data_IF_670356478006
#
_entry.id   IF_670356478006
#
_cell.length_a   1.000
_cell.length_b   1.000
_cell.length_c   1.000
_cell.angle_alpha   90.00
_cell.angle_beta   90.00
_cell.angle_gamma   90.00
#
_symmetry.space_group_name_H-M   'P 1'
#
loop_
_entity.id
_entity.type
_entity.pdbx_description
1 polymer ?
#
# COMPACT_ATOMS: atom_id res chain seq x y z
N UNK A 1 -64.21 -6.63 -12.21
CA UNK A 1 -65.06 -6.46 -11.00
C UNK A 1 -63.99 -7.51 -10.34
N UNK A 2 -63.74 -7.14 -8.52
CA UNK A 2 -64.46 -7.81 -7.59
C UNK A 2 -62.64 -8.45 -6.80
N UNK A 3 -62.49 -7.16 -5.91
CA UNK A 3 -63.24 -8.05 -4.25
C UNK A 3 -61.75 -8.51 -3.67
N UNK A 4 -60.89 -8.39 -2.69
CA UNK A 4 -61.16 -8.06 -1.65
C UNK A 4 -60.48 -9.25 -0.86
N UNK A 5 -59.06 -9.31 0.01
CA UNK A 5 -59.99 -8.45 1.43
C UNK A 5 -58.45 -8.89 1.94
N UNK A 6 -57.63 -7.86 2.78
CA UNK A 6 -57.45 -8.07 4.21
C UNK A 6 -57.24 -9.17 4.90
N UNK A 7 -55.81 -9.61 5.39
CA UNK A 7 -55.79 -9.95 6.81
C UNK A 7 -54.01 -9.59 7.49
N UNK A 8 -54.07 -8.51 8.09
CA UNK A 8 -52.89 -7.99 9.08
C UNK A 8 -52.93 -9.46 10.03
N UNK A 9 -51.83 -9.47 10.37
CA UNK A 9 -51.48 -10.13 11.77
C UNK A 9 -49.91 -9.00 12.33
N UNK A 10 -50.02 -8.51 13.04
CA UNK A 10 -49.19 -7.85 13.56
C UNK A 10 -48.10 -9.24 14.44
N UNK A 11 -46.82 -8.98 14.53
CA UNK A 11 -45.75 -9.55 15.49
C UNK A 11 -44.93 -8.59 15.87
N UNK A 12 -44.87 -8.08 16.51
CA UNK A 12 -44.34 -7.00 17.53
C UNK A 12 -43.61 -7.71 18.60
N UNK A 13 -42.35 -7.66 18.42
CA UNK A 13 -41.52 -7.43 19.68
C UNK A 13 -40.59 -9.41 19.43
N UNK A 14 -39.36 -9.19 19.87
CA UNK A 14 -38.36 -8.12 20.75
C UNK A 14 -37.23 -7.47 19.96
N UNK A 15 -36.61 -6.71 19.59
CA UNK A 15 -35.71 -5.93 19.38
C UNK A 15 -34.74 -5.01 20.38
N UNK A 16 -35.61 -5.09 21.53
CA UNK A 16 -35.18 -3.56 22.73
C UNK A 16 -34.72 -4.49 23.66
N UNK A 17 -33.98 -5.58 23.93
CA UNK A 17 -33.15 -6.50 24.68
C UNK A 17 -31.73 -6.39 24.24
N UNK A 18 -31.66 -6.36 23.15
CA UNK A 18 -30.21 -6.55 22.16
C UNK A 18 -29.80 -5.55 21.70
N UNK A 19 -30.28 -4.06 22.22
CA UNK A 19 -29.63 -2.89 21.57
C UNK A 19 -28.72 -1.87 23.29
N UNK A 20 -29.92 -3.10 24.26
CA UNK A 20 -28.87 -2.31 25.54
C UNK A 20 -27.71 -2.85 25.93
N UNK A 21 -27.83 -4.08 25.56
CA UNK A 21 -25.85 -4.90 25.90
C UNK A 21 -24.76 -4.51 24.89
N UNK A 22 -25.56 -4.15 24.19
CA UNK A 22 -23.77 -3.79 22.48
C UNK A 22 -24.20 -2.10 23.21
N UNK A 23 -24.55 -1.19 24.31
CA UNK A 23 -24.27 0.25 24.52
C UNK A 23 -23.27 0.26 25.88
N UNK A 24 -23.54 -0.86 26.65
CA UNK A 24 -22.73 -0.80 27.90
C UNK A 24 -21.73 -1.13 27.61
N UNK A 25 -20.70 -2.21 26.70
CA UNK A 25 -19.72 -2.85 26.27
C UNK A 25 -18.73 -1.43 25.66
N UNK A 26 -19.53 -0.90 24.59
CA UNK A 26 -18.52 0.21 23.77
C UNK A 26 -18.04 1.15 24.85
N UNK A 27 -18.44 2.17 25.77
CA UNK A 27 -17.92 3.00 26.70
C UNK A 27 -16.51 2.37 27.45
N UNK A 28 -16.59 1.08 27.57
CA UNK A 28 -15.77 0.57 28.69
C UNK A 28 -14.43 -0.14 28.04
N UNK A 29 -14.44 -0.10 26.56
CA UNK A 29 -13.40 -0.39 25.48
C UNK A 29 -12.73 1.00 24.93
N UNK A 30 -13.81 1.99 24.66
CA UNK A 30 -13.00 2.99 24.37
C UNK A 30 -12.70 4.28 25.78
N UNK A 31 -12.93 3.60 27.20
CA UNK A 31 -12.13 3.95 28.24
C UNK A 31 -10.78 3.21 28.27
N UNK A 32 -10.90 1.94 28.13
CA UNK A 32 -9.74 1.52 27.92
C UNK A 32 -8.47 1.48 26.82
N UNK A 33 -9.05 1.99 25.89
CA UNK A 33 -8.27 2.19 24.63
C UNK A 33 -7.68 4.13 24.70
N UNK A 34 -8.43 4.86 25.65
CA UNK A 34 -7.84 5.99 26.04
C UNK A 34 -7.09 6.26 27.05
N UNK A 35 -7.23 5.28 28.52
CA UNK A 35 -6.41 4.88 29.50
C UNK A 35 -4.63 4.79 28.88
N UNK A 36 -4.95 3.43 28.00
CA UNK A 36 -4.00 2.89 27.38
C UNK A 36 -3.21 3.56 26.36
N UNK A 37 -3.51 4.90 26.07
CA UNK A 37 -2.75 5.98 25.51
C UNK A 37 -2.48 7.21 26.39
N UNK A 38 -3.13 7.62 27.28
CA UNK A 38 -2.38 8.52 28.32
C UNK A 38 -0.75 8.10 29.02
N UNK A 39 -0.64 6.26 29.20
CA UNK A 39 0.19 6.16 29.51
C UNK A 39 1.66 5.90 28.49
N UNK A 40 1.50 5.77 27.38
CA UNK A 40 1.89 6.01 26.13
C UNK A 40 3.12 7.26 26.13
N UNK A 41 4.45 7.37 26.17
CA UNK A 41 4.95 8.75 25.67
C UNK A 41 4.85 9.14 24.03
N UNK A 42 4.70 10.42 23.83
CA UNK A 42 4.04 10.66 21.95
C UNK A 42 5.08 9.81 21.00
N UNK A 43 6.54 9.76 21.30
CA UNK A 43 7.31 9.12 20.46
C UNK A 43 6.78 7.38 19.98
N UNK A 44 5.76 6.84 21.26
CA UNK A 44 5.74 5.46 21.22
C UNK A 44 4.26 5.58 20.29
N UNK A 45 3.49 6.13 20.41
CA UNK A 45 2.10 6.84 20.00
C UNK A 45 2.51 6.57 18.28
N UNK A 46 3.45 7.47 18.23
CA UNK A 46 3.92 7.83 16.63
C UNK A 46 4.36 6.35 16.29
N UNK A 47 5.20 5.60 16.93
CA UNK A 47 6.04 4.46 16.31
C UNK A 47 5.14 3.10 16.19
N UNK A 48 3.79 3.05 16.91
CA UNK A 48 2.45 2.08 17.23
C UNK A 48 1.36 2.55 15.85
N UNK A 49 1.81 3.74 15.50
CA UNK A 49 0.82 4.38 14.48
C UNK A 49 1.42 3.73 13.09
N UNK A 50 2.76 4.27 13.26
CA UNK A 50 3.44 3.80 12.14
C UNK A 50 3.78 2.34 11.63
N UNK A 51 3.89 1.50 12.79
CA UNK A 51 3.90 0.34 12.68
C UNK A 51 2.57 -0.56 12.16
N UNK A 52 1.61 -0.10 12.70
CA UNK A 52 -0.01 -0.54 11.79
C UNK A 52 -0.34 -0.34 10.22
N UNK A 53 0.26 1.08 9.67
CA UNK A 53 0.56 1.62 8.26
C UNK A 53 1.53 0.70 7.76
N UNK A 54 2.69 0.22 7.93
CA UNK A 54 3.51 -0.74 6.99
C UNK A 54 3.05 -1.98 6.73
N UNK A 55 2.87 -2.37 5.51
CA UNK A 55 2.95 -3.47 4.32
C UNK A 55 4.33 -3.90 4.94
N UNK A 56 3.68 -5.70 4.64
CA UNK A 56 3.73 -6.63 5.07
C UNK A 56 4.56 -7.63 4.24
N UNK A 57 3.51 -7.50 3.16
CA UNK A 57 3.69 -8.17 1.74
C UNK A 57 4.49 -7.56 0.72
N UNK A 58 5.47 -7.66 1.00
CA UNK A 58 6.25 -6.67 -0.16
C UNK A 58 7.50 -7.90 -0.28
N UNK A 59 7.60 -8.08 -1.73
CA UNK A 59 9.06 -8.61 -2.01
C UNK A 59 10.28 -7.94 -2.04
N UNK A 60 11.53 -8.64 -1.36
CA UNK A 60 13.03 -8.01 -1.07
C UNK A 60 13.20 -7.71 -2.72
N UNK A 61 13.84 -6.41 -2.82
CA UNK A 61 14.19 -6.19 -4.20
C UNK A 61 15.68 -5.25 -3.66
N UNK A 62 16.21 -4.93 -4.88
CA UNK A 62 17.70 -4.44 -4.54
C UNK A 62 17.86 -3.30 -5.57
N UNK A 63 18.56 -2.30 -5.49
CA UNK A 63 18.97 -1.60 -6.92
C UNK A 63 19.45 -2.35 -7.66
N UNK A 64 18.98 -2.32 -9.58
CA UNK A 64 19.66 -2.50 -10.59
C UNK A 64 18.38 -4.01 -10.66
N UNK A 65 17.72 -4.09 -9.75
CA UNK A 65 16.40 -5.10 -10.14
C UNK A 65 16.00 -4.41 -11.11
N UNK A 66 14.74 -5.07 -12.25
CA UNK A 66 13.25 -5.04 -13.19
C UNK A 66 12.46 -5.46 -12.08
N UNK A 67 11.59 -4.40 -11.85
CA UNK A 67 10.57 -4.78 -10.93
C UNK A 67 9.41 -4.24 -11.52
N UNK A 68 8.39 -4.67 -11.62
CA UNK A 68 6.67 -4.10 -11.76
C UNK A 68 6.21 -4.01 -11.33
N UNK A 69 5.85 -2.27 -10.83
CA UNK A 69 4.79 -1.73 -10.30
C UNK A 69 3.34 -1.95 -10.56
N UNK A 70 2.44 -2.22 -9.57
CA UNK A 70 1.09 -2.21 -10.31
C UNK A 70 0.65 -0.68 -9.36
N UNK A 71 -0.21 -0.18 -9.98
CA UNK A 71 -0.08 1.17 -9.38
C UNK A 71 -1.49 1.54 -9.83
N UNK A 72 -2.71 1.62 -8.28
CA UNK A 72 -4.04 2.57 -8.63
C UNK A 72 -3.82 4.20 -9.22
N UNK A 73 -4.58 3.94 -10.28
CA UNK A 73 -5.07 4.92 -10.86
C UNK A 73 -6.50 5.31 -10.45
N UNK A 74 -7.01 6.41 -9.99
CA UNK A 74 -8.29 6.91 -10.06
C UNK A 74 -8.62 8.36 -10.93
N UNK A 75 -9.30 8.16 -11.87
CA UNK A 75 -9.37 9.23 -12.97
C UNK A 75 -11.36 9.09 -13.11
N UNK A 76 -11.27 10.58 -11.96
CA UNK A 76 -12.95 10.52 -11.61
C UNK A 76 -13.49 9.37 -10.87
N UNK A 77 -14.85 8.71 -11.52
CA UNK A 77 -15.40 7.29 -10.81
C UNK A 77 -14.55 6.32 -11.20
N UNK A 78 -13.68 6.31 -11.65
CA UNK A 78 -13.12 4.85 -12.49
C UNK A 78 -11.55 4.80 -12.06
N UNK A 79 -11.67 3.23 -11.16
CA UNK A 79 -10.10 3.42 -10.60
C UNK A 79 -9.30 1.98 -11.29
N UNK A 80 -8.47 2.40 -11.92
CA UNK A 80 -7.76 1.26 -13.11
C UNK A 80 -6.44 0.74 -12.50
N UNK A 81 -5.63 -0.13 -13.08
CA UNK A 81 -4.30 -0.24 -12.30
C UNK A 81 -3.52 -0.70 -13.61
N UNK A 82 -2.22 0.77 -13.64
CA UNK A 82 -1.77 1.10 -14.34
C UNK A 82 -0.16 0.17 -13.77
N UNK A 83 0.64 -0.71 -14.54
CA UNK A 83 1.64 -1.38 -14.23
C UNK A 83 3.02 -0.37 -14.63
N UNK A 84 3.67 -0.07 -13.84
CA UNK A 84 5.38 0.46 -14.45
C UNK A 84 5.89 -0.19 -14.33
N UNK A 85 6.48 -0.91 -15.52
CA UNK A 85 8.01 -1.93 -15.60
C UNK A 85 9.46 -1.00 -15.55
N UNK A 86 10.28 -1.22 -14.72
CA UNK A 86 11.43 -0.17 -14.42
C UNK A 86 12.45 -1.11 -13.84
N UNK A 87 13.86 -0.33 -13.96
CA UNK A 87 14.83 -0.75 -13.41
C UNK A 87 15.08 -0.21 -11.81
N UNK A 88 15.29 -0.71 -11.28
CA UNK A 88 15.07 0.41 -9.23
C UNK A 88 16.61 1.01 -9.82
N UNK A 89 16.54 2.21 -9.48
CA UNK A 89 17.85 2.83 -9.40
C UNK A 89 18.26 3.44 -7.76
N UNK A 90 17.64 3.45 -7.31
CA UNK A 90 17.55 3.12 -5.52
C UNK A 90 16.77 3.17 -4.46
N UNK A 91 17.28 2.68 -3.43
CA UNK A 91 16.21 2.57 -2.34
C UNK A 91 16.79 2.98 -0.71
N UNK A 92 15.24 3.88 -0.76
CA UNK A 92 15.71 4.94 0.86
C UNK A 92 14.82 4.07 2.18
N UNK A 93 15.19 3.49 2.91
CA UNK A 93 14.79 2.90 3.95
C UNK A 93 14.56 3.92 4.99
N UNK A 94 13.64 3.89 5.68
CA UNK A 94 12.71 4.69 6.73
C UNK A 94 11.72 4.82 7.21
N UNK A 95 11.52 3.06 7.74
CA UNK A 95 10.62 2.91 8.23
C UNK A 95 9.09 3.01 7.08
N UNK A 96 7.78 3.97 7.62
CA UNK A 96 7.24 4.26 6.81
C UNK A 96 7.54 4.77 5.65
N UNK A 97 8.15 5.64 5.43
CA UNK A 97 8.17 6.72 5.10
C UNK A 97 9.20 5.92 3.68
N UNK A 98 9.53 4.91 3.78
CA UNK A 98 10.41 3.89 2.59
C UNK A 98 9.76 4.27 1.21
N UNK A 99 11.04 4.61 0.10
CA UNK A 99 10.83 5.17 -1.10
C UNK A 99 12.05 4.21 -2.03
N UNK A 100 11.69 3.87 -3.39
CA UNK A 100 12.46 3.73 -4.08
C UNK A 100 12.21 4.70 -5.28
N UNK A 101 13.38 4.31 -6.43
CA UNK A 101 13.29 5.41 -7.28
C UNK A 101 13.19 3.92 -8.90
N UNK A 102 12.33 3.79 -9.63
CA UNK A 102 12.05 3.40 -10.67
C UNK A 102 12.70 4.05 -12.19
N UNK A 103 13.04 3.93 -12.98
CA UNK A 103 13.47 4.45 -13.85
C UNK A 103 13.15 3.08 -15.00
N UNK A 104 11.99 3.92 -16.49
CA UNK A 104 12.07 2.63 -17.27
C UNK A 104 12.63 4.44 -18.87
N UNK A 105 13.04 3.77 -19.84
CA UNK A 105 13.08 4.34 -21.07
C UNK A 105 11.65 4.00 -21.57
N UNK A 106 10.46 5.53 -22.14
CA UNK A 106 9.66 4.97 -22.61
C UNK A 106 9.72 6.27 -23.83
N UNK A 107 9.50 5.49 -24.95
CA UNK A 107 9.79 6.18 -26.36
C UNK A 107 11.16 7.07 -26.65
N UNK A 108 12.03 6.00 -26.33
CA UNK A 108 13.21 6.83 -26.03
C UNK A 108 13.97 7.93 -25.24
N UNK A 109 13.03 8.20 -24.07
CA UNK A 109 12.73 9.06 -22.82
C UNK A 109 12.77 8.14 -21.75
N UNK A 110 14.01 8.70 -20.92
CA UNK A 110 14.26 8.15 -20.01
C UNK A 110 13.25 8.60 -18.48
N UNK A 111 12.25 8.08 -18.03
CA UNK A 111 10.87 8.41 -17.33
C UNK A 111 11.29 8.01 -15.92
N UNK A 112 11.54 9.04 -14.58
CA UNK A 112 12.00 8.02 -13.22
C UNK A 112 10.67 8.60 -12.09
N UNK A 113 10.49 7.67 -11.62
CA UNK A 113 9.00 7.58 -10.90
C UNK A 113 9.96 7.48 -9.56
N UNK A 114 9.45 7.97 -8.37
CA UNK A 114 9.74 7.79 -7.04
C UNK A 114 8.14 7.03 -6.50
N UNK A 115 8.47 6.01 -5.56
CA UNK A 115 7.08 5.61 -5.25
C UNK A 115 7.61 5.01 -3.75
N UNK A 116 6.61 5.33 -2.97
CA UNK A 116 6.78 5.16 -1.24
C UNK A 116 5.92 3.84 -0.99
N UNK A 117 7.22 3.34 -0.77
CA UNK A 117 6.97 1.49 -0.52
C UNK A 117 5.86 1.26 0.07
N UNK A 118 5.09 1.74 1.35
CA UNK A 118 3.77 1.63 2.16
C UNK A 118 2.65 2.41 1.21
N UNK A 119 2.66 2.92 0.37
CA UNK A 119 1.77 3.46 -0.27
C UNK A 119 0.54 2.59 -0.29
N UNK A 120 -0.84 3.12 -0.38
CA UNK A 120 -2.17 2.58 -0.23
C UNK A 120 -2.18 2.26 -1.93
N UNK A 121 -1.53 3.18 -2.51
CA UNK A 121 -1.90 2.93 -4.31
C UNK A 121 -1.29 2.01 -4.78
N UNK A 122 -0.25 1.51 -4.23
CA UNK A 122 0.79 0.46 -4.89
C UNK A 122 -0.20 -0.62 -4.74
N UNK A 123 -0.61 -1.53 -5.08
CA UNK A 123 -1.49 -2.49 -5.45
C UNK A 123 -0.34 -4.16 -4.92
N UNK A 124 0.47 -4.23 -5.91
CA UNK A 124 1.21 -5.10 -6.11
C UNK A 124 2.94 -4.77 -6.46
N UNK A 125 3.86 -5.26 -6.23
CA UNK A 125 5.48 -5.21 -6.65
C UNK A 125 6.03 -6.42 -6.75
N UNK A 126 6.58 -6.74 -8.46
CA UNK A 126 6.71 -7.92 -8.61
C UNK A 126 8.47 -7.80 -9.41
N UNK A 127 9.36 -8.88 -8.78
CA UNK A 127 10.63 -8.68 -9.35
C UNK A 127 10.28 -9.61 -10.78
N UNK A 128 10.91 -9.04 -11.94
CA UNK A 128 11.10 -10.22 -12.78
C UNK A 128 12.14 -10.20 -13.40
N UNK A 129 13.68 -9.42 -12.97
CA UNK A 129 15.32 -9.78 -13.13
C UNK A 129 15.51 -9.39 -11.73
N UNK A 130 16.57 -10.37 -11.26
CA UNK A 130 17.49 -9.74 -10.26
C UNK A 130 18.63 -9.30 -11.29
N UNK A 131 19.00 -7.71 -10.84
CA UNK A 131 20.62 -6.97 -11.19
C UNK A 131 21.53 -7.25 -10.30
N UNK A 132 22.92 -7.77 -11.31
CA UNK A 132 24.25 -7.33 -10.14
C UNK A 132 24.94 -6.37 -10.57
N UNK A 133 24.69 -5.36 -9.52
CA UNK A 133 25.73 -4.00 -9.34
C UNK A 133 26.15 -3.87 -8.42
N UNK A 134 27.20 -3.13 -8.43
CA UNK A 134 28.04 -2.80 -6.94
C UNK A 134 27.77 -1.64 -6.53
N UNK A 135 27.20 -0.42 -6.89
CA UNK A 135 26.57 0.38 -6.29
C UNK A 135 24.83 0.56 -5.65
N UNK A 136 24.87 1.20 -4.49
CA UNK A 136 23.34 1.70 -4.02
C UNK A 136 22.55 2.34 -4.88
N UNK A 137 23.20 3.32 -5.02
CA UNK A 137 22.29 4.08 -6.16
C UNK A 137 23.08 4.26 -7.69
N UNK A 138 22.31 4.02 -8.59
CA UNK A 138 22.29 3.91 -9.78
C UNK A 138 22.34 4.97 -11.05
N UNK A 139 22.71 6.39 -10.67
CA UNK A 139 22.23 7.51 -10.94
C UNK A 139 23.24 7.51 -12.37
N UNK A 140 24.17 6.91 -12.94
CA UNK A 140 25.12 6.84 -14.49
C UNK A 140 24.12 6.36 -15.12
N UNK A 141 23.11 5.53 -14.57
CA UNK A 141 22.13 5.42 -16.20
C UNK A 141 21.05 6.25 -16.62
N UNK A 142 21.49 7.61 -16.02
CA UNK A 142 20.77 9.27 -16.51
C UNK A 142 21.59 9.32 -18.10
N UNK A 143 22.69 8.98 -17.83
CA UNK A 143 23.53 9.53 -18.78
C UNK A 143 23.79 8.04 -19.60
N UNK A 144 23.47 6.91 -19.36
CA UNK A 144 23.96 6.02 -20.30
C UNK A 144 22.37 5.33 -21.20
N UNK A 145 22.59 5.01 -22.26
CA UNK A 145 21.63 4.86 -23.07
C UNK A 145 22.20 3.52 -23.99
N UNK A 146 20.99 2.57 -24.11
CA UNK A 146 21.26 1.20 -25.20
C UNK A 146 21.78 0.39 -24.66
N UNK A 147 22.93 -0.20 -25.06
CA UNK A 147 23.66 -1.29 -24.53
C UNK A 147 24.61 -0.91 -23.22
N UNK A 148 25.02 0.05 -23.33
CA UNK A 148 25.76 0.36 -22.02
C UNK A 148 25.07 0.54 -20.38
N UNK A 149 23.80 1.14 -20.72
CA UNK A 149 22.76 0.86 -19.94
C UNK A 149 22.44 -0.29 -19.16
N UNK A 150 22.45 -1.68 -19.97
CA UNK A 150 22.13 -2.87 -19.17
C UNK A 150 22.86 -3.47 -18.22
N UNK A 151 22.22 -3.86 -17.49
CA UNK A 151 22.51 -4.34 -15.80
C UNK A 151 22.24 -6.07 -16.21
N UNK A 152 23.60 -6.54 -16.19
CA UNK A 152 24.10 -7.82 -16.14
C UNK A 152 23.14 -8.77 -14.97
N UNK A 153 22.15 -9.55 -14.93
CA UNK A 153 21.79 -10.52 -14.36
C UNK A 153 22.29 -11.30 -13.55
N UNK A 154 21.90 -10.99 -12.23
CA UNK A 154 22.24 -11.97 -11.88
C UNK A 154 22.00 -13.44 -11.05
N UNK A 155 22.77 -14.60 -12.01
CA UNK A 155 22.43 -15.74 -11.72
C UNK A 155 22.74 -16.18 -10.09
N UNK A 156 21.98 -16.74 -9.84
CA UNK A 156 22.03 -17.54 -8.33
C UNK A 156 21.87 -18.68 -8.43
#
# INVERSE_FOLDING_TARGET
PVEAAVEEVAEEAPVEAAAEEVAEEAPVEAAEIKISMEEKTSAQIISDFETKQLKTDLPEFRPGDTIVVSVKVREGERTRLQAFEGVVMGVKKGGLNSSFIVRKISSGIGVERTFQTHSPMIDSIKVKRKGDVRQAKLFYLRERSGKSARIKERLE
#
